data_IF_754582479622
#
_entry.id   IF_754582479622
#
_cell.length_a   1.000
_cell.length_b   1.000
_cell.length_c   1.000
_cell.angle_alpha   90.00
_cell.angle_beta   90.00
_cell.angle_gamma   90.00
#
_symmetry.space_group_name_H-M   'P 1'
#
loop_
_entity.id
_entity.type
_entity.pdbx_description
1 polymer ?
#
# COMPACT_ATOMS: atom_id res chain seq x y z
N UNK A 1 -29.26 7.91 -4.17
CA UNK A 1 -28.86 7.37 -4.98
C UNK A 1 -28.85 6.27 -5.67
N UNK A 2 -28.28 5.51 -6.63
CA UNK A 2 -28.29 4.04 -7.24
C UNK A 2 -27.24 3.77 -6.19
N UNK A 3 -27.24 2.18 -5.49
CA UNK A 3 -26.30 1.64 -5.44
C UNK A 3 -25.26 1.25 -6.25
N UNK A 4 -23.50 1.47 -5.81
CA UNK A 4 -22.22 0.84 -6.81
C UNK A 4 -22.38 -0.24 -6.49
N UNK A 5 -22.38 -0.79 -5.06
CA UNK A 5 -22.15 -2.11 -4.69
C UNK A 5 -22.88 -3.40 -5.54
N UNK A 6 -21.88 -4.12 -6.47
CA UNK A 6 -21.93 -5.20 -7.16
C UNK A 6 -22.01 -4.91 -8.54
N UNK A 7 -21.93 -3.34 -9.17
CA UNK A 7 -22.08 -2.59 -10.18
C UNK A 7 -21.15 -2.93 -11.28
N UNK A 8 -21.04 -2.95 -12.88
CA UNK A 8 -20.24 -2.87 -13.63
C UNK A 8 -18.88 -1.82 -13.39
N UNK A 9 -19.41 -0.91 -12.88
CA UNK A 9 -19.15 0.59 -12.17
C UNK A 9 -18.07 0.56 -11.51
N UNK A 10 -18.40 0.08 -10.17
CA UNK A 10 -17.76 -0.20 -9.11
C UNK A 10 -16.67 -1.16 -9.46
N UNK A 11 -17.23 -2.18 -10.25
CA UNK A 11 -15.48 -2.93 -10.96
C UNK A 11 -14.69 -2.15 -11.67
N UNK A 12 -14.69 -1.50 -12.67
CA UNK A 12 -14.29 -0.20 -13.18
C UNK A 12 -13.28 0.82 -11.93
N UNK A 13 -14.31 0.88 -11.19
CA UNK A 13 -13.33 2.35 -10.37
C UNK A 13 -12.32 1.77 -9.57
N UNK A 14 -12.30 -0.12 -9.13
CA UNK A 14 -11.90 -0.58 -8.59
C UNK A 14 -10.09 -0.63 -9.44
N UNK A 15 -10.32 -1.13 -10.83
CA UNK A 15 -9.55 -1.38 -11.85
C UNK A 15 -8.63 0.09 -12.01
N UNK A 16 -9.23 1.06 -12.32
CA UNK A 16 -9.09 2.55 -12.46
C UNK A 16 -8.11 2.79 -11.15
N UNK A 17 -8.27 2.12 -10.25
CA UNK A 17 -7.48 2.74 -8.95
C UNK A 17 -6.49 2.05 -8.86
N UNK A 18 -6.26 0.65 -9.55
CA UNK A 18 -5.11 0.01 -9.22
C UNK A 18 -4.06 0.35 -10.50
N UNK A 19 -4.99 0.55 -11.59
CA UNK A 19 -4.44 1.13 -13.17
C UNK A 19 -3.36 2.82 -12.52
N UNK A 20 -3.68 3.37 -11.88
CA UNK A 20 -3.35 4.90 -11.01
C UNK A 20 -2.52 4.36 -10.23
N UNK A 21 -2.54 3.60 -9.27
CA UNK A 21 -1.57 2.96 -8.53
C UNK A 21 -0.12 2.95 -9.17
N UNK A 22 -0.40 2.15 -10.39
CA UNK A 22 0.29 1.66 -10.81
C UNK A 22 1.46 2.54 -11.80
N UNK A 23 0.82 3.59 -12.77
CA UNK A 23 1.27 4.52 -13.64
C UNK A 23 2.20 4.85 -12.36
N UNK A 24 1.28 5.45 -10.67
CA UNK A 24 2.38 6.75 -9.83
C UNK A 24 3.88 5.72 -9.96
N UNK A 25 3.54 4.68 -9.38
CA UNK A 25 4.64 3.96 -9.04
C UNK A 25 5.69 3.75 -10.18
N UNK A 26 5.19 3.44 -11.94
CA UNK A 26 6.19 3.60 -12.80
C UNK A 26 6.97 5.05 -12.73
N UNK A 27 6.14 5.92 -12.82
CA UNK A 27 6.86 7.28 -13.34
C UNK A 27 7.55 7.74 -12.15
N UNK A 28 7.34 7.58 -10.77
CA UNK A 28 8.36 7.68 -9.75
C UNK A 28 10.12 6.86 -10.38
N UNK A 29 9.54 5.27 -10.59
CA UNK A 29 10.72 4.75 -11.13
C UNK A 29 12.13 5.37 -12.56
N UNK A 30 11.05 6.09 -13.10
CA UNK A 30 10.98 6.41 -14.68
C UNK A 30 12.11 8.14 -14.16
N UNK A 31 11.50 8.52 -13.04
CA UNK A 31 12.00 9.76 -12.84
C UNK A 31 13.42 9.77 -11.69
N UNK A 32 13.57 8.54 -11.31
CA UNK A 32 14.69 8.27 -10.35
C UNK A 32 16.13 8.06 -12.24
N UNK A 33 15.34 6.87 -12.93
CA UNK A 33 16.04 7.16 -14.28
C UNK A 33 16.63 8.40 -14.80
N UNK A 34 15.76 9.20 -14.65
CA UNK A 34 16.20 10.36 -15.53
C UNK A 34 16.71 11.32 -14.69
N UNK A 35 16.93 11.23 -13.66
CA UNK A 35 17.84 12.15 -12.48
C UNK A 35 19.50 11.04 -12.68
N UNK A 36 19.68 9.53 -12.94
CA UNK A 36 20.44 9.22 -13.14
C UNK A 36 21.49 9.71 -14.63
N UNK A 37 20.82 9.69 -14.90
CA UNK A 37 20.70 10.34 -16.60
C UNK A 37 21.32 11.63 -16.45
N UNK A 38 20.99 12.57 -16.00
CA UNK A 38 21.31 14.38 -15.53
C UNK A 38 20.15 14.95 -16.41
N UNK A 39 19.18 14.12 -16.29
CA UNK A 39 18.13 14.50 -17.34
C UNK A 39 16.92 15.33 -16.20
N UNK A 40 16.97 16.20 -15.87
CA UNK A 40 16.72 16.68 -14.23
C UNK A 40 15.15 17.31 -14.71
N UNK A 41 14.90 18.47 -15.65
CA UNK A 41 13.68 18.36 -16.42
C UNK A 41 12.83 17.22 -16.67
N UNK A 42 12.96 16.03 -17.14
CA UNK A 42 12.35 14.74 -17.99
C UNK A 42 11.81 14.38 -16.60
N UNK A 43 12.81 14.27 -15.71
CA UNK A 43 12.47 13.75 -14.10
C UNK A 43 11.45 14.50 -13.53
N UNK A 44 11.45 15.95 -13.34
CA UNK A 44 10.15 16.67 -13.23
C UNK A 44 9.29 16.85 -13.82
N UNK A 45 9.07 16.45 -15.34
CA UNK A 45 7.79 15.92 -15.90
C UNK A 45 7.34 14.72 -15.09
N UNK A 46 8.03 13.47 -15.17
CA UNK A 46 7.09 12.18 -14.62
C UNK A 46 7.22 12.19 -13.14
N UNK A 47 7.44 12.94 -12.22
CA UNK A 47 6.97 13.52 -10.92
C UNK A 47 5.66 14.09 -10.60
N UNK A 48 5.46 14.89 -11.90
CA UNK A 48 4.37 16.11 -11.68
C UNK A 48 3.14 15.09 -11.97
N UNK A 49 3.82 14.08 -13.13
CA UNK A 49 2.35 13.49 -13.59
C UNK A 49 2.13 12.19 -12.48
N UNK A 50 3.11 11.52 -11.80
CA UNK A 50 3.15 10.75 -10.69
C UNK A 50 2.15 11.77 -9.57
N UNK A 51 2.33 12.88 -9.21
CA UNK A 51 0.91 13.25 -8.32
C UNK A 51 0.09 13.56 -8.97
N UNK A 52 -0.37 13.64 -10.37
CA UNK A 52 -1.54 13.63 -10.97
C UNK A 52 -2.32 11.82 -10.91
N UNK A 53 -1.51 10.92 -10.89
CA UNK A 53 -1.63 9.52 -10.85
C UNK A 53 -2.17 9.23 -9.39
N UNK A 54 -1.20 10.16 -8.46
CA UNK A 54 -2.11 9.66 -7.30
C UNK A 54 -3.42 10.72 -6.69
N UNK A 55 -3.48 11.62 -7.27
CA UNK A 55 -4.50 12.72 -7.06
C UNK A 55 -5.72 11.98 -7.69
N UNK A 56 -5.88 11.17 -8.96
CA UNK A 56 -6.75 10.35 -9.42
C UNK A 56 -7.41 8.86 -8.54
N UNK A 57 -6.12 8.46 -8.38
CA UNK A 57 -6.37 7.00 -7.12
C UNK A 57 -7.00 7.37 -5.78
N UNK A 58 -6.58 8.59 -5.30
CA UNK A 58 -7.16 9.32 -4.16
C UNK A 58 -9.02 9.45 -4.00
N UNK A 59 -8.89 9.96 -5.46
CA UNK A 59 -10.89 10.22 -6.02
C UNK A 59 -11.08 9.15 -5.96
N UNK A 60 -10.80 8.37 -6.43
CA UNK A 60 -11.82 6.74 -6.75
C UNK A 60 -11.60 6.20 -5.57
N UNK A 61 -10.66 5.99 -5.03
CA UNK A 61 -10.62 5.06 -3.87
C UNK A 61 -11.28 5.67 -2.44
N UNK A 62 -10.79 7.15 -1.98
CA UNK A 62 -11.96 7.75 -0.99
C UNK A 62 -12.90 8.21 -1.45
N UNK A 63 -13.35 9.04 -2.47
CA UNK A 63 -14.60 9.45 -2.67
C UNK A 63 -15.48 8.95 -3.17
N UNK A 64 -15.15 8.00 -4.55
CA UNK A 64 -15.91 6.94 -4.99
C UNK A 64 -16.53 5.82 -4.38
N UNK A 65 -15.28 5.14 -4.23
CA UNK A 65 -15.31 3.84 -3.02
C UNK A 65 -15.66 3.62 -1.73
N UNK A 66 -15.10 5.21 -1.45
CA UNK A 66 -15.40 5.38 0.24
C UNK A 66 -14.76 3.88 1.11
N UNK A 67 -13.78 4.20 0.90
CA UNK A 67 -12.72 2.51 1.00
C UNK A 67 -11.81 3.54 2.25
N UNK A 68 -12.16 4.46 2.81
CA UNK A 68 -11.02 5.44 3.88
C UNK A 68 -12.34 5.09 4.73
N UNK A 69 -11.67 4.43 6.12
CA UNK A 69 -12.93 4.46 6.77
C UNK A 69 -12.41 5.08 8.17
N UNK A 70 -12.60 4.40 9.67
CA UNK A 70 -11.76 6.07 10.65
C UNK A 70 -10.60 4.80 10.98
N UNK A 71 -9.37 5.02 12.18
CA UNK A 71 -8.00 4.77 12.18
C UNK A 71 -8.19 3.39 12.44
N UNK A 72 -9.17 2.89 13.34
CA UNK A 72 -9.19 1.30 13.68
C UNK A 72 -9.35 0.48 12.25
N UNK A 73 -10.85 0.79 11.50
CA UNK A 73 -10.76 0.42 10.00
C UNK A 73 -9.59 0.04 9.12
N UNK A 74 -9.39 0.98 9.17
CA UNK A 74 -8.17 1.53 8.40
C UNK A 74 -6.82 0.56 8.65
N UNK A 75 -6.48 0.30 9.80
CA UNK A 75 -5.64 -0.59 10.26
C UNK A 75 -5.87 -1.86 10.09
N UNK A 76 -7.00 -2.35 10.76
CA UNK A 76 -8.09 -3.35 10.54
C UNK A 76 -7.27 -4.60 8.90
N UNK A 77 -8.07 -3.32 8.08
CA UNK A 77 -8.21 -3.66 6.56
C UNK A 77 -6.72 -3.71 6.25
N UNK A 78 -5.85 -2.87 6.44
CA UNK A 78 -4.49 -2.68 6.06
C UNK A 78 -3.99 -4.12 6.52
N UNK A 79 -4.04 -4.74 7.74
CA UNK A 79 -3.69 -5.50 8.47
C UNK A 79 -4.25 -6.87 8.04
N UNK A 80 -5.54 -7.00 7.19
CA UNK A 80 -5.50 -7.87 6.36
C UNK A 80 -5.66 -8.40 5.22
N UNK A 81 -4.95 -7.13 4.35
CA UNK A 81 -4.63 -7.18 3.23
C UNK A 81 -2.74 -8.10 3.53
N UNK A 82 -2.26 -7.06 4.37
CA UNK A 82 -1.04 -8.01 4.98
C UNK A 82 -1.07 -9.43 4.83
N UNK A 83 -1.72 -9.83 5.78
CA UNK A 83 -2.02 -11.39 5.78
C UNK A 83 -2.49 -12.30 5.00
N UNK A 84 -3.13 -11.77 4.14
CA UNK A 84 -3.72 -12.45 2.68
C UNK A 84 -2.05 -12.79 1.97
N UNK A 85 -1.48 -11.58 1.79
CA UNK A 85 -0.05 -11.92 1.19
C UNK A 85 0.72 -12.80 1.63
N UNK A 86 1.47 -12.52 2.92
CA UNK A 86 2.35 -13.32 3.21
C UNK A 86 1.72 -15.04 3.55
N UNK A 87 0.58 -15.08 4.01
CA UNK A 87 0.22 -16.60 4.08
C UNK A 87 -0.10 -17.60 2.63
N UNK A 88 -0.57 -15.97 2.13
CA UNK A 88 -1.49 -17.41 0.62
C UNK A 88 -0.84 -16.97 -0.68
N UNK A 89 -0.63 -15.21 -0.91
CA UNK A 89 -0.07 -15.08 -2.23
C UNK A 89 1.68 -14.87 -2.32
N UNK A 90 2.03 -14.46 -1.62
CA UNK A 90 3.56 -14.69 -1.69
C UNK A 90 4.31 -16.01 -1.52
N UNK A 91 3.63 -16.66 -0.35
CA UNK A 91 3.66 -18.04 -0.06
C UNK A 91 3.48 -19.21 -1.73
N UNK A 92 2.15 -18.88 -2.39
CA UNK A 92 2.21 -19.90 -3.46
C UNK A 92 3.28 -19.24 -4.61
N UNK A 93 3.38 -17.69 -4.93
CA UNK A 93 4.53 -17.15 -5.74
C UNK A 93 5.74 -17.48 -5.74
N UNK A 94 6.36 -17.73 -4.13
CA UNK A 94 7.62 -18.18 -3.97
C UNK A 94 7.51 -19.74 -4.69
N UNK A 95 6.51 -20.41 -4.15
CA UNK A 95 6.85 -21.93 -4.68
C UNK A 95 6.65 -22.04 -6.29
N UNK A 96 5.54 -21.20 -6.94
CA UNK A 96 5.73 -21.33 -8.33
C UNK A 96 7.36 -21.03 -9.06
N UNK A 97 7.94 -19.98 -8.57
CA UNK A 97 8.94 -19.33 -9.09
C UNK A 97 10.03 -20.46 -9.02
N UNK A 98 10.01 -20.96 -7.48
CA UNK A 98 10.89 -22.40 -7.43
C UNK A 98 10.41 -23.35 -8.70
N UNK A 99 9.42 -24.13 -8.72
CA UNK A 99 9.10 -24.79 -9.54
C UNK A 99 9.61 -24.38 -10.97
N UNK A 100 9.31 -23.18 -11.54
CA UNK A 100 9.79 -22.57 -12.67
C UNK A 100 11.46 -22.64 -12.84
N UNK A 101 12.23 -22.72 -11.79
CA UNK A 101 13.41 -22.61 -11.61
C UNK A 101 14.41 -21.20 -11.82
N UNK A 102 13.33 -20.17 -11.04
CA UNK A 102 13.38 -19.25 -10.95
C UNK A 102 14.20 -18.65 -9.41
N UNK A 103 15.03 -18.92 -8.44
CA UNK A 103 15.37 -19.03 -7.66
C UNK A 103 15.72 -17.61 -6.61
N UNK A 104 16.02 -17.47 -7.61
CA UNK A 104 16.27 -15.58 -6.97
C UNK A 104 15.21 -14.89 -7.13
N UNK A 105 14.39 -15.28 -7.26
CA UNK A 105 12.64 -14.59 -7.68
C UNK A 105 11.75 -15.21 -6.64
N UNK A 106 12.32 -16.32 -6.10
CA UNK A 106 11.52 -17.21 -5.05
C UNK A 106 12.14 -16.60 -3.71
N UNK A 107 13.28 -16.52 -3.60
CA UNK A 107 13.77 -15.46 -2.07
C UNK A 107 13.40 -14.56 -2.09
N UNK A 108 13.33 -13.82 -3.54
CA UNK A 108 12.77 -12.18 -3.14
C UNK A 108 10.80 -12.15 -2.38
N UNK A 109 10.50 -13.55 -2.92
CA UNK A 109 8.92 -13.30 -2.51
C UNK A 109 8.91 -14.19 -1.20
N UNK A 110 9.98 -14.71 -0.99
CA UNK A 110 10.55 -15.18 0.87
C UNK A 110 10.94 -13.86 1.49
N UNK A 111 11.23 -13.39 1.28
CA UNK A 111 11.63 -12.45 1.73
C UNK A 111 10.43 -11.12 1.85
N UNK A 112 9.76 -10.58 0.69
CA UNK A 112 8.37 -10.04 1.21
C UNK A 112 7.58 -10.49 1.76
N UNK A 113 7.53 -12.12 1.85
CA UNK A 113 6.39 -12.27 3.67
C UNK A 113 6.83 -12.31 4.34
N UNK A 114 7.95 -12.14 4.89
CA UNK A 114 8.81 -11.99 6.17
C UNK A 114 8.71 -10.54 6.76
N UNK A 115 8.58 -9.51 5.80
CA UNK A 115 8.33 -8.05 5.70
C UNK A 115 7.09 -7.96 5.76
N UNK A 116 6.10 -8.48 5.11
CA UNK A 116 4.24 -8.54 4.94
C UNK A 116 3.61 -9.34 6.44
N UNK A 117 4.22 -9.99 6.90
CA UNK A 117 4.53 -10.72 8.61
C UNK A 117 4.55 -9.66 9.49
N UNK A 118 5.89 -8.74 9.33
CA UNK A 118 6.27 -7.67 10.16
C UNK A 118 4.63 -6.65 10.09
N UNK A 119 4.93 -6.29 8.62
CA UNK A 119 3.73 -4.97 8.54
C UNK A 119 2.33 -5.55 9.41
N UNK A 120 1.94 -7.13 9.24
CA UNK A 120 0.77 -7.48 9.82
C UNK A 120 0.52 -7.45 11.21
N UNK A 121 1.62 -7.73 11.57
CA UNK A 121 1.66 -7.47 13.07
C UNK A 121 1.80 -6.01 14.00
N UNK A 122 2.73 -5.21 12.89
CA UNK A 122 2.54 -3.60 13.51
C UNK A 122 1.16 -3.14 13.22
N UNK A 123 0.32 -3.43 12.33
CA UNK A 123 -0.94 -2.47 12.28
C UNK A 123 -1.89 -3.35 13.78
N UNK A 124 -1.49 -4.60 13.11
CA UNK A 124 -2.74 -5.42 14.74
C UNK A 124 -2.09 -4.76 15.97
N UNK A 125 -0.51 -4.65 16.42
CA UNK A 125 -0.45 -3.88 17.41
C UNK A 125 -1.04 -2.52 17.53
N UNK A 126 -0.93 -2.00 16.78
CA UNK A 126 -1.51 -0.45 16.70
C UNK A 126 -3.56 -0.53 16.76
N UNK A 127 -3.65 -1.14 15.97
CA UNK A 127 -5.49 -1.61 16.13
C UNK A 127 -6.06 -1.78 17.78
N UNK A 128 -5.06 -2.92 18.31
CA UNK A 128 -5.45 -3.04 19.76
C UNK A 128 -5.73 -1.89 20.76
N UNK A 129 -3.94 -1.11 20.29
CA UNK A 129 -3.51 0.16 21.01
C UNK A 129 -5.11 1.16 20.81
N UNK A 130 -5.53 1.41 19.70
CA UNK A 130 -6.66 2.32 19.49
C UNK A 130 -7.96 1.95 20.06
N UNK A 131 -7.89 0.80 19.91
CA UNK A 131 -9.51 -0.02 20.80
C UNK A 131 -9.72 0.43 21.88
N UNK A 132 -8.36 -0.05 22.43
CA UNK A 132 -7.95 0.29 23.50
C UNK A 132 -8.03 1.18 24.24
N UNK A 133 -7.98 2.59 23.56
CA UNK A 133 -7.22 4.09 24.08
C UNK A 133 -6.30 3.97 24.71
N UNK A 134 -5.36 2.93 24.17
CA UNK A 134 -3.64 3.35 24.91
C UNK A 134 -3.19 3.78 24.31
N UNK A 135 -2.97 4.30 23.20
CA UNK A 135 -1.97 4.57 22.19
C UNK A 135 -1.01 5.40 22.55
N UNK A 136 -1.56 6.73 23.16
CA UNK A 136 -0.65 7.32 23.81
C UNK A 136 -0.41 6.97 25.82
N UNK A 137 -0.99 5.88 25.75
CA UNK A 137 -0.43 5.79 27.36
C UNK A 137 1.10 4.97 27.38
N UNK A 138 1.40 5.22 28.46
CA UNK A 138 2.83 5.08 28.89
C UNK A 138 2.72 4.44 30.43
N UNK A 139 3.72 3.34 31.03
CA UNK A 139 4.17 3.45 32.41
C UNK A 139 4.84 4.43 32.95
N UNK A 140 5.76 4.79 32.57
CA UNK A 140 6.51 5.80 32.60
C UNK A 140 6.59 6.76 32.24
N UNK A 141 7.14 8.19 32.35
CA UNK A 141 7.03 9.59 31.85
C UNK A 141 7.60 9.59 30.48
N UNK A 142 6.76 10.23 29.58
CA UNK A 142 7.93 9.97 28.15
C UNK A 142 7.73 11.75 27.64
N UNK A 143 8.80 12.00 27.31
CA UNK A 143 9.17 13.33 26.45
C UNK A 143 8.30 13.36 24.83
N UNK A 144 7.27 14.44 24.77
CA UNK A 144 6.38 14.67 24.23
C UNK A 144 7.13 15.62 23.39
N UNK A 145 7.45 15.46 21.76
CA UNK A 145 7.74 16.48 20.54
C UNK A 145 6.75 17.11 19.87
N UNK A 146 6.28 18.07 20.10
CA UNK A 146 5.97 18.86 18.40
C UNK A 146 6.62 18.69 17.49
N UNK A 147 6.16 17.93 16.44
CA UNK A 147 6.63 18.10 15.23
C UNK A 147 5.93 19.10 13.98
N UNK A 148 5.05 19.81 14.26
CA UNK A 148 4.61 20.72 13.78
C UNK A 148 5.56 22.17 13.74
#
# INVERSE_FOLDING_TARGET
MKSLKGSQTEKNLYKTFAGECRARTKYNLFAEEAREEEQHWIADIFDETAKNEYAHAREVFRRFLGNVGDIADNLMVAAMGESDEFKEIYKEFEKTARSEGYEEIADFFKELREVEESHNERYMKFYDKVKSKSLYSSKEPVKWVCTN
#
